data_IF_143310341069
#
_entry.id   IF_143310341069
#
_cell.length_a   1.000
_cell.length_b   1.000
_cell.length_c   1.000
_cell.angle_alpha   90.00
_cell.angle_beta   90.00
_cell.angle_gamma   90.00
#
_symmetry.space_group_name_H-M   'P 1'
#
loop_
_entity.id
_entity.type
_entity.pdbx_description
1 polymer ?
#
# COMPACT_ATOMS: atom_id res chain seq x y z
N UNK A 1 -17.59 26.66 -2.12
CA UNK A 1 -18.08 25.33 -3.45
C UNK A 1 -17.30 24.44 -4.41
N UNK A 2 -16.92 23.47 -4.30
CA UNK A 2 -16.21 22.37 -5.36
C UNK A 2 -17.08 22.14 -6.29
N UNK A 3 -16.73 22.74 -7.42
CA UNK A 3 -17.04 22.00 -8.50
C UNK A 3 -17.19 20.91 -8.78
N UNK A 4 -17.27 19.99 -8.66
CA UNK A 4 -17.00 18.30 -8.85
C UNK A 4 -17.84 18.03 -10.30
N UNK A 5 -17.17 18.07 -11.65
CA UNK A 5 -17.75 17.96 -12.62
C UNK A 5 -17.86 16.42 -12.90
N UNK A 6 -16.51 15.60 -12.53
CA UNK A 6 -16.86 13.57 -12.11
C UNK A 6 -16.70 13.44 -11.36
N UNK A 7 -17.47 12.73 -10.45
CA UNK A 7 -17.42 11.76 -9.58
C UNK A 7 -17.15 10.39 -9.75
N UNK A 8 -16.04 9.96 -9.34
CA UNK A 8 -15.73 8.20 -8.73
C UNK A 8 -15.94 8.22 -7.68
N UNK A 9 -17.18 6.95 -7.72
CA UNK A 9 -17.72 6.51 -6.11
C UNK A 9 -16.53 5.17 -6.19
N UNK A 10 -16.21 4.84 -4.67
CA UNK A 10 -15.04 3.94 -4.87
C UNK A 10 -15.54 2.56 -4.53
N UNK A 11 -16.77 2.62 -4.38
CA UNK A 11 -17.58 1.41 -4.33
C UNK A 11 -17.99 0.46 -5.58
N UNK A 12 -17.27 0.91 -6.48
CA UNK A 12 -17.51 0.02 -8.00
C UNK A 12 -18.60 0.10 -8.31
N UNK A 13 -19.56 1.47 -7.94
CA UNK A 13 -20.33 2.28 -8.30
C UNK A 13 -20.14 2.83 -9.64
N UNK A 14 -21.31 2.96 -10.79
CA UNK A 14 -20.77 3.98 -11.85
C UNK A 14 -20.72 5.25 -11.06
N UNK A 15 -19.68 6.21 -12.07
CA UNK A 15 -18.99 7.09 -12.24
C UNK A 15 -20.56 8.22 -12.17
N UNK A 16 -20.93 8.98 -11.76
CA UNK A 16 -22.00 10.17 -12.29
C UNK A 16 -21.25 11.29 -12.28
N UNK A 17 -21.92 12.22 -13.10
CA UNK A 17 -20.96 13.82 -13.57
C UNK A 17 -21.98 14.75 -12.83
N UNK A 18 -21.93 15.32 -12.31
CA UNK A 18 -22.94 16.42 -11.72
C UNK A 18 -22.97 17.32 -12.57
N UNK A 19 -24.17 17.91 -13.04
CA UNK A 19 -24.55 18.49 -14.23
C UNK A 19 -25.46 20.02 -13.23
N UNK A 20 -25.62 20.70 -14.31
CA UNK A 20 -26.36 21.98 -13.51
C UNK A 20 -27.68 21.56 -13.77
N UNK A 21 -28.86 21.92 -12.69
CA UNK A 21 -29.74 21.22 -12.92
C UNK A 21 -31.19 22.29 -11.70
N UNK A 22 -32.11 21.88 -11.52
CA UNK A 22 -32.90 23.08 -10.92
C UNK A 22 -33.34 22.04 -9.61
N UNK A 23 -33.03 22.56 -8.43
CA UNK A 23 -33.45 21.77 -7.14
C UNK A 23 -34.58 22.30 -6.17
N UNK A 24 -35.45 21.74 -6.27
CA UNK A 24 -36.82 22.53 -5.77
C UNK A 24 -37.05 24.61 -6.04
N UNK A 25 -37.03 24.47 -7.64
CA UNK A 25 -37.27 25.78 -7.83
C UNK A 25 -35.52 26.89 -8.43
N UNK A 26 -34.78 26.23 -7.31
CA UNK A 26 -33.41 27.20 -6.93
C UNK A 26 -32.26 26.26 -8.37
N UNK A 27 -31.71 27.40 -8.68
CA UNK A 27 -30.71 26.61 -9.66
C UNK A 27 -29.68 26.17 -9.25
N UNK A 28 -28.87 24.92 -9.09
CA UNK A 28 -27.76 24.52 -8.76
C UNK A 28 -27.12 24.01 -9.74
N UNK A 29 -25.45 24.04 -9.57
CA UNK A 29 -24.57 24.01 -10.68
C UNK A 29 -22.89 23.29 -9.76
N UNK A 30 -23.34 22.84 -8.83
CA UNK A 30 -22.48 22.05 -7.96
C UNK A 30 -23.05 21.14 -6.79
N UNK A 31 -22.28 20.67 -6.30
CA UNK A 31 -22.49 19.85 -4.89
C UNK A 31 -21.86 19.42 -3.79
N UNK A 32 -21.80 20.18 -2.86
CA UNK A 32 -20.85 20.10 -1.44
C UNK A 32 -21.11 18.38 -0.96
N UNK A 33 -19.68 18.11 -1.00
CA UNK A 33 -19.10 16.34 -0.82
C UNK A 33 -18.64 16.49 0.64
N UNK A 34 -19.22 15.44 1.19
CA UNK A 34 -18.31 14.65 2.02
C UNK A 34 -16.97 14.25 1.53
N UNK A 35 -16.35 13.35 2.74
CA UNK A 35 -14.77 12.46 2.26
C UNK A 35 -15.10 11.35 1.81
N UNK A 36 -16.18 10.85 1.65
CA UNK A 36 -16.35 9.23 1.25
C UNK A 36 -16.84 9.84 -0.08
N UNK A 37 -17.31 10.74 -0.43
CA UNK A 37 -17.91 11.35 -1.90
C UNK A 37 -17.00 11.34 -2.96
N UNK A 38 -16.12 11.81 -2.39
CA UNK A 38 -15.13 12.79 -3.58
C UNK A 38 -13.33 11.32 -3.13
N UNK A 39 -13.88 10.55 -1.98
CA UNK A 39 -12.64 9.11 -2.34
C UNK A 39 -11.73 9.71 -1.44
N UNK A 40 -11.47 10.53 -0.71
CA UNK A 40 -10.16 11.61 0.11
C UNK A 40 -10.41 10.31 2.00
N UNK A 41 -11.83 9.82 2.07
CA UNK A 41 -11.69 9.17 3.54
C UNK A 41 -12.97 8.19 3.74
N UNK A 42 -13.49 8.41 4.54
CA UNK A 42 -14.76 7.66 4.74
C UNK A 42 -16.20 7.91 5.76
N UNK A 43 -15.67 9.70 6.21
CA UNK A 43 -16.74 9.94 6.81
C UNK A 43 -17.57 10.43 6.07
N UNK A 44 -18.79 10.09 6.22
CA UNK A 44 -20.38 10.87 5.67
C UNK A 44 -21.17 11.01 6.47
N UNK A 45 -21.05 11.84 8.21
CA UNK A 45 -21.53 12.46 8.32
C UNK A 45 -21.57 13.50 8.13
N UNK A 46 -20.94 14.22 7.16
CA UNK A 46 -21.48 16.07 6.87
C UNK A 46 -20.27 16.41 5.59
N UNK A 47 -20.63 17.62 5.39
CA UNK A 47 -19.66 18.22 4.65
C UNK A 47 -18.30 18.47 4.82
N UNK A 48 -17.27 18.33 3.94
CA UNK A 48 -16.11 18.85 4.02
C UNK A 48 -16.17 20.29 4.45
N UNK A 49 -15.13 20.60 5.55
CA UNK A 49 -15.02 21.40 6.38
C UNK A 49 -13.19 22.28 5.75
N UNK A 50 -12.81 22.41 5.28
CA UNK A 50 -11.28 23.32 4.96
C UNK A 50 -11.21 24.27 5.58
N UNK A 51 -9.94 24.18 6.21
CA UNK A 51 -9.61 25.40 6.87
C UNK A 51 -9.12 27.04 5.94
N UNK A 52 -9.70 27.90 7.09
CA UNK A 52 -9.50 29.10 6.52
C UNK A 52 -8.17 29.64 5.44
N UNK A 53 -7.23 28.53 5.86
CA UNK A 53 -6.18 29.08 4.69
C UNK A 53 -6.03 28.31 3.60
N UNK A 54 -7.20 27.53 3.40
CA UNK A 54 -7.63 26.89 1.47
C UNK A 54 -7.96 28.12 1.03
N UNK A 55 -7.27 28.21 -0.34
CA UNK A 55 -7.92 28.82 -1.36
C UNK A 55 -8.46 28.96 -1.71
N UNK A 56 -9.73 29.75 -2.11
CA UNK A 56 -11.12 29.46 -3.16
C UNK A 56 -10.70 29.39 -4.67
N UNK A 57 -11.19 28.39 -5.31
CA UNK A 57 -10.95 27.55 -6.47
C UNK A 57 -9.79 26.73 -6.99
N UNK A 58 -9.05 26.26 -5.22
CA UNK A 58 -8.10 25.83 -5.50
C UNK A 58 -9.08 24.08 -6.01
N UNK A 59 -8.68 23.41 -6.87
CA UNK A 59 -9.25 22.02 -7.17
C UNK A 59 -8.33 21.13 -6.42
N UNK A 60 -9.73 20.13 -5.89
CA UNK A 60 -9.78 19.22 -5.19
C UNK A 60 -8.68 18.30 -5.15
N UNK A 61 -8.10 18.01 -6.21
CA UNK A 61 -7.01 17.28 -6.60
C UNK A 61 -5.57 17.73 -6.20
N UNK A 62 -5.86 19.11 -6.22
CA UNK A 62 -4.16 19.93 -6.02
C UNK A 62 -4.26 20.43 -4.50
N UNK A 63 -5.48 20.36 -4.08
CA UNK A 63 -5.39 20.74 -2.33
C UNK A 63 -5.07 19.22 -1.62
N UNK A 64 -5.64 18.27 -1.86
CA UNK A 64 -5.92 16.98 -1.49
C UNK A 64 -3.95 16.17 -1.72
N UNK A 65 -3.39 16.79 -3.26
CA UNK A 65 -2.28 16.13 -3.68
C UNK A 65 -2.69 14.67 -4.26
N UNK A 66 -3.72 14.77 -4.84
CA UNK A 66 -4.16 13.11 -5.55
C UNK A 66 -3.78 13.22 -6.59
N UNK A 67 -2.86 12.08 -6.63
CA UNK A 67 -2.11 11.57 -7.41
C UNK A 67 -2.66 10.16 -8.51
N UNK A 68 -3.21 10.45 -9.38
CA UNK A 68 -3.47 9.47 -10.38
C UNK A 68 -2.54 8.31 -10.30
N UNK A 69 -3.34 7.45 -10.35
CA UNK A 69 -2.14 5.40 -10.84
C UNK A 69 -3.07 4.81 -11.55
N UNK A 70 -2.89 4.00 -11.36
CA UNK A 70 -2.83 2.94 -12.65
C UNK A 70 -2.50 1.35 -11.47
N UNK A 71 -4.10 0.47 -11.42
CA UNK A 71 -4.31 -0.73 -11.19
C UNK A 71 -4.24 -1.58 -12.14
N UNK A 72 -3.66 -2.71 -12.52
CA UNK A 72 -3.31 -3.58 -13.05
C UNK A 72 -3.43 -4.89 -12.70
N UNK A 73 -4.65 -5.81 -12.63
CA UNK A 73 -5.06 -7.29 -12.58
C UNK A 73 -4.54 -8.33 -13.35
N UNK A 74 -3.59 -8.97 -13.12
CA UNK A 74 -2.71 -9.90 -13.18
C UNK A 74 -3.20 -11.12 -13.02
N UNK A 75 -3.88 -12.45 -13.90
CA UNK A 75 -3.91 -13.59 -13.45
C UNK A 75 -2.20 -14.49 -13.50
N UNK A 76 -2.00 -15.05 -12.67
CA UNK A 76 -0.87 -15.60 -12.35
C UNK A 76 -0.91 -16.98 -12.45
N UNK A 77 -0.46 -18.02 -13.14
CA UNK A 77 -0.89 -19.54 -13.21
C UNK A 77 -0.33 -20.05 -11.99
N UNK A 78 -0.68 -21.23 -11.28
CA UNK A 78 0.12 -21.23 -9.98
C UNK A 78 1.30 -22.04 -9.83
N UNK A 79 1.86 -22.51 -11.03
CA UNK A 79 3.21 -22.47 -10.89
C UNK A 79 4.22 -21.48 -11.32
N UNK A 80 3.44 -20.34 -11.53
CA UNK A 80 4.78 -19.21 -11.48
C UNK A 80 4.25 -18.56 -10.16
N UNK A 81 4.41 -18.89 -8.76
CA UNK A 81 4.87 -18.39 -7.48
C UNK A 81 5.89 -17.02 -7.29
N UNK A 82 7.13 -16.99 -8.45
CA UNK A 82 7.88 -16.22 -8.65
C UNK A 82 7.86 -15.37 -9.17
N UNK A 83 6.37 -14.94 -10.03
CA UNK A 83 5.49 -13.83 -10.93
C UNK A 83 4.79 -13.18 -9.43
N UNK A 84 4.06 -13.67 -8.35
CA UNK A 84 3.25 -13.44 -7.31
C UNK A 84 3.82 -12.06 -6.86
N UNK A 85 4.52 -10.90 -7.70
CA UNK A 85 4.52 -9.55 -7.06
C UNK A 85 4.77 -8.52 -8.19
N UNK A 86 4.61 -7.25 -7.99
CA UNK A 86 5.36 -5.95 -8.53
C UNK A 86 6.55 -6.50 -8.98
N UNK A 87 7.96 -6.89 -8.53
CA UNK A 87 8.80 -7.38 -8.74
C UNK A 87 8.88 -8.50 -9.61
N UNK A 88 7.83 -9.85 -9.46
CA UNK A 88 8.05 -11.18 -10.09
C UNK A 88 7.42 -10.48 -11.61
N UNK A 89 6.43 -9.34 -11.51
CA UNK A 89 5.66 -9.06 -12.78
C UNK A 89 6.57 -8.51 -13.92
N UNK A 90 7.32 -7.58 -12.83
CA UNK A 90 8.08 -6.44 -13.69
C UNK A 90 9.54 -7.40 -14.72
N UNK A 91 9.92 -8.63 -13.79
CA UNK A 91 11.07 -9.60 -14.53
C UNK A 91 10.33 -10.03 -15.64
N UNK A 92 9.09 -10.70 -15.42
CA UNK A 92 8.13 -11.00 -17.17
C UNK A 92 8.49 -10.16 -18.10
N UNK A 93 7.99 -8.82 -17.75
CA UNK A 93 7.47 -7.97 -18.90
C UNK A 93 9.40 -7.13 -18.94
N UNK A 94 10.18 -6.95 -18.18
CA UNK A 94 11.62 -6.70 -18.69
C UNK A 94 11.81 -8.17 -19.87
N UNK A 95 11.93 -9.72 -19.22
CA UNK A 95 12.18 -10.76 -20.04
C UNK A 95 11.55 -10.57 -21.64
N UNK A 96 10.29 -9.71 -21.91
CA UNK A 96 9.64 -9.88 -22.84
C UNK A 96 9.89 -8.94 -23.70
N UNK A 97 10.02 -7.19 -23.12
CA UNK A 97 10.51 -6.47 -23.71
C UNK A 97 11.74 -6.59 -24.87
N UNK A 98 13.45 -7.33 -23.90
CA UNK A 98 14.50 -7.22 -24.36
C UNK A 98 14.15 -8.68 -25.02
N UNK A 99 13.33 -9.53 -25.25
CA UNK A 99 13.25 -10.16 -26.74
C UNK A 99 12.51 -10.11 -27.71
N UNK A 100 12.25 -9.16 -27.39
CA UNK A 100 11.36 -7.98 -28.38
C UNK A 100 12.07 -7.02 -28.90
N UNK A 101 13.32 -7.31 -28.68
CA UNK A 101 13.55 -6.00 -29.51
C UNK A 101 13.74 -4.29 -28.60
N UNK A 102 13.10 -4.57 -27.47
CA UNK A 102 12.70 -3.38 -26.91
C UNK A 102 13.53 -2.66 -25.74
N UNK A 103 13.77 -1.71 -25.40
CA UNK A 103 15.18 -1.59 -24.68
C UNK A 103 14.36 -1.21 -23.40
N UNK A 104 14.80 -2.03 -22.14
CA UNK A 104 14.01 -1.89 -20.80
C UNK A 104 15.51 -2.13 -19.85
N UNK A 105 14.87 -1.71 -18.60
CA UNK A 105 15.95 -1.68 -17.32
C UNK A 105 15.01 -2.27 -15.94
N UNK A 106 15.07 -3.28 -15.29
CA UNK A 106 15.23 -3.71 -14.40
C UNK A 106 15.81 -3.30 -13.45
N UNK A 107 15.12 -2.64 -12.47
CA UNK A 107 15.68 -2.07 -10.97
C UNK A 107 15.04 -2.94 -9.80
N UNK A 108 16.07 -3.53 -9.20
CA UNK A 108 15.77 -3.98 -7.82
C UNK A 108 16.44 -2.69 -6.44
N UNK A 109 15.17 -1.87 -5.72
CA UNK A 109 16.30 -1.89 -4.75
C UNK A 109 17.64 -1.78 -4.00
N UNK A 110 18.47 -1.34 -4.25
CA UNK A 110 19.80 -1.59 -3.08
C UNK A 110 19.76 -1.58 -1.73
N UNK A 111 20.25 -3.01 -1.42
CA UNK A 111 20.89 -3.25 0.27
C UNK A 111 21.66 -3.08 0.70
N UNK A 112 22.63 -2.63 -0.29
CA UNK A 112 24.15 -2.36 0.42
C UNK A 112 24.20 -1.01 1.33
N UNK A 113 23.02 -0.34 1.83
CA UNK A 113 23.30 0.52 2.67
C UNK A 113 22.66 -0.60 4.31
N UNK A 114 22.22 -2.26 4.08
CA UNK A 114 21.43 -2.34 5.25
C UNK A 114 23.26 -2.86 6.19
N UNK A 115 23.33 -2.58 7.10
CA UNK A 115 24.30 -2.79 8.39
C UNK A 115 23.56 -3.48 9.35
N UNK A 116 23.82 -4.45 10.43
CA UNK A 116 24.00 -4.48 11.79
C UNK A 116 24.89 -3.72 12.51
N UNK A 117 23.79 -3.06 13.37
CA UNK A 117 24.42 -1.73 13.56
C UNK A 117 25.05 -2.18 15.45
N UNK A 118 24.67 -3.29 15.74
CA UNK A 118 24.67 -4.16 17.15
C UNK A 118 24.30 -5.74 16.69
N UNK A 119 25.05 -6.11 18.40
CA UNK A 119 23.79 -7.44 18.56
C UNK A 119 23.32 -7.62 20.04
N UNK A 120 23.17 -6.34 20.57
CA UNK A 120 22.35 -5.84 22.36
C UNK A 120 21.29 -6.65 22.55
N UNK A 121 20.51 -7.13 21.35
CA UNK A 121 19.28 -8.26 21.58
C UNK A 121 19.19 -9.14 20.44
N UNK A 122 19.94 -10.17 20.80
CA UNK A 122 19.98 -11.50 20.29
C UNK A 122 18.61 -12.25 20.33
N UNK A 123 18.09 -12.71 19.18
CA UNK A 123 17.17 -13.65 19.42
C UNK A 123 17.73 -14.80 18.52
N UNK A 124 17.80 -15.96 18.90
CA UNK A 124 17.81 -16.91 18.52
C UNK A 124 17.10 -17.77 17.67
N UNK A 125 17.35 -18.14 16.07
CA UNK A 125 16.59 -18.84 15.29
C UNK A 125 17.28 -20.13 15.53
N UNK A 126 16.16 -21.21 15.64
CA UNK A 126 16.26 -22.38 14.97
C UNK A 126 15.06 -23.14 14.10
N UNK A 127 15.97 -23.83 13.05
CA UNK A 127 15.06 -24.70 12.30
C UNK A 127 15.45 -26.08 12.19
N UNK A 128 14.26 -26.24 13.12
CA UNK A 128 14.36 -28.28 13.12
C UNK A 128 13.97 -28.72 11.84
N UNK A 129 13.03 -28.64 10.87
CA UNK A 129 13.12 -29.36 9.76
C UNK A 129 13.11 -28.38 8.84
N UNK A 130 14.98 -28.71 8.09
CA UNK A 130 15.48 -28.03 7.29
C UNK A 130 15.21 -28.41 5.66
N UNK A 131 14.46 -29.51 5.36
CA UNK A 131 13.57 -30.09 4.31
C UNK A 131 12.29 -28.77 4.09
N UNK A 132 11.75 -28.93 5.02
CA UNK A 132 10.41 -27.52 4.94
C UNK A 132 10.58 -26.22 5.20
N UNK A 133 11.93 -26.33 5.71
CA UNK A 133 12.09 -24.62 5.96
C UNK A 133 13.57 -24.51 5.25
N UNK A 134 14.25 -24.61 4.47
CA UNK A 134 15.89 -24.59 4.24
C UNK A 134 16.36 -23.66 5.08
N UNK A 135 15.35 -21.71 5.26
CA UNK A 135 16.22 -21.11 5.60
C UNK A 135 15.07 -20.16 6.59
N UNK A 136 15.17 -19.64 7.37
CA UNK A 136 14.56 -18.66 8.02
C UNK A 136 15.86 -17.46 8.97
N UNK A 137 15.38 -16.02 8.41
CA UNK A 137 16.42 -15.23 8.88
C UNK A 137 15.03 -13.93 9.59
N UNK A 138 15.90 -14.01 10.57
CA UNK A 138 15.45 -12.56 11.41
C UNK A 138 16.23 -11.48 11.53
N UNK A 139 15.77 -10.38 11.80
CA UNK A 139 16.39 -9.04 12.09
C UNK A 139 15.70 -8.19 13.23
N UNK A 140 16.30 -7.95 14.58
CA UNK A 140 15.85 -7.20 15.54
C UNK A 140 16.26 -5.59 15.09
N UNK A 141 15.05 -5.17 15.42
CA UNK A 141 15.42 -3.49 15.45
C UNK A 141 14.58 -2.93 16.68
N UNK A 142 15.77 -1.85 16.95
CA UNK A 142 15.07 -1.32 17.92
C UNK A 142 14.69 0.75 17.96
N UNK A 143 13.69 0.42 19.13
CA UNK A 143 13.50 2.15 19.00
C UNK A 143 12.34 2.47 17.66
N UNK A 144 11.77 1.33 17.42
CA UNK A 144 10.31 1.22 16.87
C UNK A 144 9.48 2.20 17.63
N UNK A 145 8.91 3.05 16.78
CA UNK A 145 7.84 3.96 17.23
C UNK A 145 6.51 3.54 16.79
N UNK A 146 5.46 3.18 16.60
CA UNK A 146 4.24 2.53 16.40
C UNK A 146 3.12 3.25 15.95
N UNK A 147 3.06 3.76 14.97
CA UNK A 147 1.92 4.78 14.64
C UNK A 147 1.51 4.90 13.39
N UNK A 148 0.70 5.66 12.73
CA UNK A 148 0.06 5.98 11.32
C UNK A 148 1.65 5.93 10.05
N UNK A 149 1.49 5.15 9.46
CA UNK A 149 2.41 5.09 7.70
C UNK A 149 2.29 6.70 7.38
N UNK A 150 3.60 6.81 6.77
CA UNK A 150 3.48 7.63 5.93
C UNK A 150 2.48 7.59 4.62
N UNK A 151 2.23 9.08 4.08
CA UNK A 151 1.20 9.03 3.44
C UNK A 151 1.22 8.08 1.94
N UNK A 152 2.62 8.07 1.29
CA UNK A 152 3.04 7.26 0.10
C UNK A 152 2.81 5.94 0.36
N UNK A 153 2.88 5.18 1.56
CA UNK A 153 2.82 3.97 2.18
C UNK A 153 1.20 3.80 2.05
N UNK A 154 0.35 4.50 2.72
CA UNK A 154 -0.99 4.05 2.81
C UNK A 154 -1.96 4.53 1.44
N UNK A 155 -0.92 5.20 0.67
CA UNK A 155 -1.51 5.72 -0.44
C UNK A 155 -1.47 4.10 -1.81
N UNK A 156 -0.01 3.40 -1.56
CA UNK A 156 0.07 2.37 -2.44
C UNK A 156 -0.65 1.04 -2.00
N UNK A 157 -1.15 1.11 -0.24
CA UNK A 157 -1.89 -0.16 -0.07
C UNK A 157 -3.24 0.10 -0.12
N UNK A 158 -3.75 1.39 -0.37
CA UNK A 158 -4.79 1.64 -0.82
C UNK A 158 -5.30 1.57 -2.08
N UNK A 159 -4.93 1.86 -3.00
CA UNK A 159 -4.97 1.44 -4.36
C UNK A 159 -4.23 -0.08 -4.77
N UNK A 160 -4.13 -0.96 -4.12
CA UNK A 160 -4.20 -2.20 -4.27
C UNK A 160 -5.47 -2.93 -3.30
N UNK A 161 -6.59 -1.69 -2.83
CA UNK A 161 -7.48 -2.56 -1.98
C UNK A 161 -7.35 -2.83 -1.09
N UNK A 162 -5.97 -2.59 -0.36
CA UNK A 162 -5.22 -2.96 1.53
C UNK A 162 -5.85 -1.95 2.36
N UNK A 163 -6.31 -2.09 3.60
CA UNK A 163 -6.59 -0.96 4.22
C UNK A 163 -5.31 -0.88 5.31
N UNK A 164 -4.72 0.73 5.54
CA UNK A 164 -3.39 0.73 6.07
C UNK A 164 -3.83 0.75 7.75
N UNK A 165 -2.98 0.00 8.48
CA UNK A 165 -3.04 0.10 9.90
C UNK A 165 -2.33 0.75 10.69
N UNK A 166 -0.96 0.58 10.44
CA UNK A 166 0.25 1.07 11.08
C UNK A 166 1.64 0.91 10.73
N UNK A 167 2.37 1.41 10.71
CA UNK A 167 4.00 1.81 10.04
C UNK A 167 4.18 0.20 10.01
N UNK A 168 4.64 -0.54 10.89
CA UNK A 168 4.92 -1.80 11.30
C UNK A 168 4.28 -3.12 10.15
N UNK A 169 2.97 -3.04 10.17
CA UNK A 169 2.03 -4.18 9.72
C UNK A 169 1.88 -3.37 8.07
N UNK A 170 1.88 -1.91 8.06
CA UNK A 170 1.95 -1.94 6.68
C UNK A 170 3.50 -1.92 5.69
N UNK A 171 4.26 -1.80 6.04
CA UNK A 171 6.03 -2.06 5.67
C UNK A 171 5.99 -3.74 4.89
N UNK A 172 5.12 -4.71 6.37
CA UNK A 172 4.98 -5.79 6.04
C UNK A 172 4.19 -6.08 4.24
N UNK A 173 2.92 -5.82 4.60
CA UNK A 173 1.78 -6.23 3.11
C UNK A 173 2.39 -5.23 1.97
N UNK A 174 3.27 -3.94 2.17
CA UNK A 174 3.90 -3.65 0.96
C UNK A 174 5.00 -4.39 0.55
N UNK A 175 6.04 -4.77 1.36
CA UNK A 175 7.05 -5.74 0.95
C UNK A 175 6.94 -7.41 0.28
N UNK A 176 5.33 -7.63 0.74
CA UNK A 176 4.99 -8.88 -0.08
C UNK A 176 4.47 -8.68 -1.23
N UNK A 177 3.54 -7.72 -1.32
CA UNK A 177 2.92 -7.12 -2.63
C UNK A 177 4.34 -6.56 -3.56
N UNK A 178 5.37 -5.87 -3.23
CA UNK A 178 6.38 -5.51 -3.67
C UNK A 178 7.13 -6.38 -4.28
N UNK A 179 7.67 -7.69 -3.73
CA UNK A 179 8.49 -8.10 -3.87
C UNK A 179 8.33 -10.12 -3.32
N UNK A 180 7.01 -10.37 -3.42
CA UNK A 180 6.13 -11.44 -2.79
C UNK A 180 7.19 -12.27 -2.09
N UNK A 181 7.57 -11.47 -1.06
CA UNK A 181 8.05 -12.43 -0.03
C UNK A 181 7.29 -11.42 1.63
N UNK A 182 7.04 -13.11 1.98
CA UNK A 182 6.12 -12.66 3.42
C UNK A 182 7.09 -12.32 4.42
N UNK A 183 6.70 -11.17 5.08
CA UNK A 183 7.03 -10.87 6.68
C UNK A 183 6.50 -11.02 7.89
N UNK A 184 7.10 -11.31 8.85
CA UNK A 184 6.10 -11.36 10.54
C UNK A 184 7.18 -10.45 10.98
N UNK A 185 6.27 -9.48 11.99
CA UNK A 185 6.82 -8.76 13.08
C UNK A 185 6.04 -9.49 14.27
N UNK A 186 7.24 -9.21 15.02
CA UNK A 186 6.83 -9.95 16.74
C UNK A 186 7.53 -8.95 17.71
N UNK A 187 6.39 -8.37 18.37
CA UNK A 187 7.00 -7.91 20.07
C UNK A 187 8.57 -8.42 20.30
N UNK A 188 9.86 -8.05 20.31
CA UNK A 188 10.74 -9.17 20.77
C UNK A 188 10.47 -9.18 22.27
N UNK A 189 9.79 -8.53 23.09
CA UNK A 189 9.60 -8.60 24.52
C UNK A 189 9.10 -9.83 25.33
N UNK A 190 7.56 -9.94 24.05
CA UNK A 190 6.79 -11.14 24.15
C UNK A 190 7.63 -12.56 23.80
N UNK A 191 8.71 -12.42 23.04
CA UNK A 191 9.31 -13.61 22.67
C UNK A 191 10.09 -14.64 23.81
N UNK A 192 9.68 -15.13 24.35
CA UNK A 192 9.72 -16.05 25.68
C UNK A 192 10.99 -16.89 25.24
N UNK A 193 12.24 -16.52 26.11
CA UNK A 193 13.15 -17.16 26.15
C UNK A 193 14.45 -16.88 24.74
N UNK A 194 13.95 -15.83 24.29
CA UNK A 194 14.64 -15.33 23.12
C UNK A 194 14.95 -15.63 22.01
N UNK A 195 13.99 -17.18 21.56
CA UNK A 195 14.28 -17.85 20.85
C UNK A 195 12.83 -18.04 19.49
N UNK A 196 13.51 -18.19 18.76
CA UNK A 196 11.98 -18.54 17.58
C UNK A 196 12.37 -20.04 17.25
N UNK A 197 11.59 -21.00 16.93
CA UNK A 197 11.94 -22.30 16.84
C UNK A 197 10.88 -22.87 15.48
N UNK A 198 11.10 -22.74 14.17
CA UNK A 198 10.62 -23.42 13.37
C UNK A 198 10.65 -24.87 13.34
N UNK A 199 9.43 -25.32 13.16
CA UNK A 199 9.18 -26.65 12.90
C UNK A 199 8.25 -27.40 12.35
N UNK A 200 8.04 -28.11 12.37
CA UNK A 200 6.67 -28.75 11.89
C UNK A 200 5.79 -29.29 12.74
N UNK A 201 4.40 -29.23 12.87
CA UNK A 201 3.38 -29.53 13.93
C UNK A 201 2.99 -30.79 13.55
N UNK A 202 2.46 -31.67 14.62
CA UNK A 202 1.38 -32.56 14.25
C UNK A 202 0.13 -32.34 13.44
#
# INVERSE_FOLDING_TARGET
ASDVYKRQLYDGDECFTIKKSKLRGVESVGMICAEDEIGIGTDHAGIIVLPETAVPGTLAKDYYNIKSDYVLEVDITPNRADACSHYGVARDLYAYLIQNGKPATLKKPSVDAFAVENHDLDIKVTVENSEACPRYAGVTVKGVTVKESPEWLQNKLRIIGLRPINNVVDITNYIVHAFGQPLHCFDADKIKGSEVIVKTMP
#
